data_IF_298175316394
#
_entry.id   IF_298175316394
#
_cell.length_a   1.000
_cell.length_b   1.000
_cell.length_c   1.000
_cell.angle_alpha   90.00
_cell.angle_beta   90.00
_cell.angle_gamma   90.00
#
_symmetry.space_group_name_H-M   'P 1'
#
loop_
_entity.id
_entity.type
_entity.pdbx_description
1 polymer ?
#
# COMPACT_ATOMS: atom_id res chain seq x y z
N UNK A 1 8.15 -58.37 13.27
CA UNK A 1 8.17 -58.17 11.69
C UNK A 1 7.56 -58.12 11.02
N UNK A 2 7.63 -57.10 10.50
CA UNK A 2 6.74 -56.53 9.20
C UNK A 2 5.14 -56.51 9.33
N UNK A 3 4.81 -55.35 9.65
CA UNK A 3 2.99 -55.03 9.87
C UNK A 3 3.21 -53.39 8.95
N UNK A 4 2.33 -53.49 8.28
CA UNK A 4 1.89 -51.82 7.65
C UNK A 4 2.65 -51.30 6.68
N UNK A 5 2.69 -51.01 5.72
CA UNK A 5 2.60 -50.33 4.36
C UNK A 5 1.34 -50.19 4.15
N UNK A 6 1.38 -49.03 3.60
CA UNK A 6 -0.11 -48.51 2.48
C UNK A 6 -1.57 -48.35 3.24
N UNK A 7 -2.60 -47.44 2.87
CA UNK A 7 -3.46 -46.86 2.98
C UNK A 7 -3.92 -46.01 4.31
N UNK A 8 -3.21 -44.75 4.16
CA UNK A 8 -3.67 -43.41 4.47
C UNK A 8 -3.16 -42.47 3.69
N UNK A 9 -4.63 -42.26 2.95
CA UNK A 9 -5.90 -41.59 3.30
C UNK A 9 -5.68 -40.23 3.35
N UNK A 10 -5.51 -39.65 2.33
CA UNK A 10 -5.42 -37.84 1.96
C UNK A 10 -7.01 -37.73 2.27
N UNK A 11 -7.31 -37.17 3.65
CA UNK A 11 -8.33 -36.71 4.24
C UNK A 11 -7.78 -35.36 5.08
N UNK A 12 -7.68 -34.49 4.04
CA UNK A 12 -7.36 -32.71 3.84
C UNK A 12 -9.12 -32.81 3.91
N UNK A 13 -9.46 -32.54 5.42
CA UNK A 13 -10.74 -32.42 6.03
C UNK A 13 -10.91 -30.72 5.51
N UNK A 14 -11.24 -30.12 3.97
CA UNK A 14 -11.67 -28.99 4.12
C UNK A 14 -12.66 -28.49 4.78
N UNK A 15 -12.18 -27.46 5.98
CA UNK A 15 -12.94 -27.00 6.70
C UNK A 15 -13.00 -25.50 5.40
N UNK A 16 -13.84 -25.77 4.62
CA UNK A 16 -15.06 -24.56 3.77
C UNK A 16 -14.98 -23.49 5.43
N UNK A 17 -14.21 -22.74 5.56
CA UNK A 17 -14.50 -21.57 5.83
C UNK A 17 -14.39 -20.63 4.25
N UNK A 18 -16.14 -19.88 4.58
CA UNK A 18 -16.35 -18.74 3.15
C UNK A 18 -14.83 -18.23 2.80
N UNK A 19 -14.27 -19.11 2.02
CA UNK A 19 -13.41 -18.00 1.28
C UNK A 19 -14.44 -17.25 0.34
N UNK A 20 -14.18 -15.64 0.94
CA UNK A 20 -15.00 -14.62 0.61
C UNK A 20 -13.90 -14.39 -0.67
N UNK A 21 -14.19 -14.15 -1.58
CA UNK A 21 -13.58 -13.73 -2.54
C UNK A 21 -12.54 -12.53 -2.55
N UNK A 22 -11.49 -12.45 -2.06
CA UNK A 22 -10.21 -11.77 -2.21
C UNK A 22 -10.39 -10.72 -3.16
N UNK A 23 -10.55 -9.70 -2.33
CA UNK A 23 -11.21 -8.05 -3.71
C UNK A 23 -9.62 -8.56 -4.81
N UNK A 24 -10.24 -8.42 -6.27
CA UNK A 24 -9.35 -8.37 -7.14
C UNK A 24 -8.49 -6.76 -6.72
N UNK A 25 -7.36 -6.36 -7.25
CA UNK A 25 -7.33 -4.78 -6.96
C UNK A 25 -7.66 -4.30 -8.52
N UNK A 26 -8.19 -3.02 -8.74
CA UNK A 26 -8.69 -2.46 -9.71
C UNK A 26 -6.59 -2.12 -10.23
N UNK A 27 -6.63 -2.31 -11.82
CA UNK A 27 -5.27 -1.83 -12.03
C UNK A 27 -5.44 -0.22 -12.60
N UNK A 28 -6.13 0.47 -12.80
CA UNK A 28 -6.58 2.14 -13.47
C UNK A 28 -7.19 2.07 -13.12
N UNK A 29 -7.40 3.61 -13.58
CA UNK A 29 -9.08 4.42 -13.00
C UNK A 29 -9.91 3.89 -14.38
N UNK A 30 -9.34 3.69 -15.37
CA UNK A 30 -10.68 3.05 -16.31
C UNK A 30 -11.67 1.80 -15.65
N UNK A 31 -10.87 1.19 -15.34
CA UNK A 31 -11.24 0.07 -14.47
C UNK A 31 -12.07 0.14 -12.97
N UNK A 32 -11.80 1.28 -12.47
CA UNK A 32 -13.20 1.74 -12.05
C UNK A 32 -14.56 1.72 -12.19
N UNK A 33 -15.56 0.84 -10.97
CA UNK A 33 -16.98 0.75 -11.23
C UNK A 33 -17.51 1.84 -11.93
N UNK A 34 -18.44 1.85 -12.59
CA UNK A 34 -19.17 3.01 -12.94
C UNK A 34 -20.02 3.67 -11.62
N UNK A 35 -20.06 5.08 -11.43
CA UNK A 35 -20.72 5.41 -10.48
C UNK A 35 -22.38 5.81 -10.29
N UNK A 36 -22.54 6.10 -11.39
CA UNK A 36 -24.24 6.12 -11.61
C UNK A 36 -24.53 5.15 -12.79
N UNK A 37 -26.04 4.56 -13.00
CA UNK A 37 -25.90 3.55 -14.20
C UNK A 37 -26.77 4.76 -15.46
N UNK A 38 -27.64 4.31 -16.16
CA UNK A 38 -27.40 4.87 -17.74
C UNK A 38 -28.54 6.15 -17.72
N UNK A 39 -29.31 6.22 -16.51
CA UNK A 39 -30.05 7.51 -16.15
C UNK A 39 -29.50 8.39 -15.62
N UNK A 40 -28.54 8.10 -14.55
CA UNK A 40 -27.73 8.91 -13.40
C UNK A 40 -28.00 8.75 -12.24
N UNK A 41 -28.64 7.09 -11.91
CA UNK A 41 -28.69 7.21 -10.51
C UNK A 41 -27.65 6.81 -10.12
N UNK A 42 -27.58 7.38 -8.61
CA UNK A 42 -26.43 6.44 -8.21
C UNK A 42 -26.10 5.25 -8.35
N UNK A 43 -25.06 4.33 -8.22
CA UNK A 43 -24.81 2.80 -7.98
C UNK A 43 -24.30 2.89 -6.70
N UNK A 44 -24.29 1.55 -5.81
CA UNK A 44 -23.86 0.97 -4.58
C UNK A 44 -22.79 0.29 -5.51
N UNK A 45 -21.13 1.39 -5.29
CA UNK A 45 -20.33 0.34 -6.64
C UNK A 45 -18.88 0.19 -5.48
N UNK A 46 -19.15 0.43 -4.19
CA UNK A 46 -18.38 -0.24 -3.11
C UNK A 46 -18.21 -1.53 -3.22
N UNK A 47 -16.85 -1.67 -3.04
CA UNK A 47 -16.17 -3.06 -3.80
C UNK A 47 -16.67 -4.12 -1.94
N UNK A 48 -16.55 -3.76 -1.18
CA UNK A 48 -16.58 -4.01 -0.10
C UNK A 48 -17.36 -3.34 1.32
N UNK A 49 -18.24 -3.71 2.28
CA UNK A 49 -18.97 -2.68 2.90
C UNK A 49 -17.82 -2.11 3.76
N UNK A 50 -18.70 -0.83 4.20
CA UNK A 50 -17.86 0.18 4.94
C UNK A 50 -18.62 0.21 6.63
N UNK A 51 -17.86 0.49 7.44
CA UNK A 51 -18.56 1.01 8.53
C UNK A 51 -19.41 2.36 8.43
N UNK A 52 -20.59 2.52 9.08
CA UNK A 52 -21.67 3.50 8.59
C UNK A 52 -21.69 4.56 9.68
N UNK A 53 -21.54 5.79 9.46
CA UNK A 53 -22.22 6.87 9.84
C UNK A 53 -22.58 8.26 9.49
N UNK A 54 -23.38 8.99 10.11
CA UNK A 54 -23.38 10.16 9.78
C UNK A 54 -22.74 11.24 9.42
N UNK A 55 -22.22 11.97 7.95
CA UNK A 55 -21.27 12.82 7.80
C UNK A 55 -21.95 14.30 8.24
N UNK A 56 -22.93 14.58 8.51
CA UNK A 56 -23.92 15.60 8.48
C UNK A 56 -23.61 16.01 10.25
N UNK A 57 -23.54 14.67 10.82
CA UNK A 57 -23.45 15.38 12.45
C UNK A 57 -22.16 15.05 12.72
N UNK A 58 -21.62 15.68 13.41
CA UNK A 58 -20.22 16.07 14.14
C UNK A 58 -20.37 15.07 15.30
N UNK A 59 -19.15 14.40 15.87
CA UNK A 59 -19.34 13.07 16.94
C UNK A 59 -20.30 12.04 16.55
N UNK A 60 -20.85 11.77 15.23
CA UNK A 60 -21.62 10.58 15.44
C UNK A 60 -20.74 9.04 15.22
N UNK A 61 -22.07 8.21 16.25
CA UNK A 61 -21.24 7.19 16.04
C UNK A 61 -21.16 6.04 15.08
N UNK A 62 -19.81 5.80 14.91
CA UNK A 62 -19.73 4.30 13.86
C UNK A 62 -20.76 3.23 14.08
N UNK A 63 -21.41 2.66 13.02
CA UNK A 63 -22.11 1.41 13.25
C UNK A 63 -21.12 0.97 12.05
N UNK A 64 -20.06 -0.49 12.78
CA UNK A 64 -19.53 -1.14 12.64
C UNK A 64 -19.97 -2.54 12.20
N UNK A 65 -21.76 -2.67 12.57
CA UNK A 65 -22.09 -4.06 12.03
C UNK A 65 -21.88 -4.52 10.42
N UNK A 66 -21.93 -3.54 9.49
CA UNK A 66 -21.78 -4.00 8.10
C UNK A 66 -20.24 -4.74 7.70
N UNK A 67 -19.20 -4.60 9.12
CA UNK A 67 -18.01 -5.07 8.40
C UNK A 67 -17.54 -6.05 9.14
N UNK A 68 -18.30 -7.06 10.20
CA UNK A 68 -18.30 -7.54 11.14
C UNK A 68 -17.90 -8.94 10.04
N UNK A 69 -16.15 -9.26 10.28
CA UNK A 69 -15.47 -10.35 9.25
C UNK A 69 -15.61 -9.91 8.39
N UNK A 70 -15.10 -9.05 7.94
CA UNK A 70 -15.34 -8.44 6.25
C UNK A 70 -14.51 -7.46 6.05
N UNK A 71 -13.72 -7.39 6.90
CA UNK A 71 -12.64 -5.76 6.15
C UNK A 71 -11.97 -6.30 5.83
N UNK A 72 -11.41 -5.56 4.28
CA UNK A 72 -10.40 -5.94 3.27
C UNK A 72 -9.77 -4.14 3.13
N UNK A 73 -8.24 -4.07 3.26
CA UNK A 73 -7.64 -3.13 3.24
C UNK A 73 -7.82 -2.85 1.66
N UNK A 74 -7.47 -3.76 1.15
CA UNK A 74 -6.69 -3.74 -1.01
C UNK A 74 -8.29 -2.95 -0.68
N UNK A 75 -9.56 -3.86 -1.17
CA UNK A 75 -10.49 -3.18 -1.55
C UNK A 75 -11.08 -1.48 -0.50
N UNK A 76 -10.71 -1.09 0.67
CA UNK A 76 -10.79 -0.09 1.05
C UNK A 76 -10.06 1.26 0.52
N UNK A 77 -8.66 0.83 0.04
CA UNK A 77 -7.87 1.60 -0.50
C UNK A 77 -8.14 1.67 -2.56
N UNK A 78 -8.78 0.64 -3.15
CA UNK A 78 -9.31 0.90 -4.37
C UNK A 78 -10.77 1.76 -4.44
N UNK A 79 -11.31 1.27 -3.26
CA UNK A 79 -12.57 2.37 -3.19
C UNK A 79 -11.90 4.26 -2.68
N UNK A 80 -10.75 4.28 -1.97
CA UNK A 80 -10.33 5.79 -2.17
C UNK A 80 -9.85 6.34 -3.24
N UNK A 81 -9.17 5.35 -4.35
CA UNK A 81 -8.63 5.24 -5.17
C UNK A 81 -9.72 5.63 -6.70
N UNK A 82 -10.82 4.96 -6.31
CA UNK A 82 -11.54 4.99 -7.63
C UNK A 82 -12.73 6.27 -7.38
N UNK A 83 -12.68 6.75 -5.64
CA UNK A 83 -13.28 7.95 -5.18
C UNK A 83 -12.64 9.29 -5.81
N UNK A 84 -11.46 9.64 -6.20
CA UNK A 84 -10.53 10.19 -6.97
C UNK A 84 -11.69 10.65 -8.57
N UNK A 85 -11.96 10.14 -9.08
CA UNK A 85 -12.34 10.24 -10.50
C UNK A 85 -12.84 11.02 -10.72
N UNK A 86 -14.44 11.36 -10.13
CA UNK A 86 -15.41 12.16 -9.96
C UNK A 86 -14.74 13.61 -9.52
N UNK A 87 -13.65 13.36 -8.40
CA UNK A 87 -12.74 14.55 -7.96
C UNK A 87 -11.66 15.32 -9.24
N UNK A 88 -11.22 14.56 -9.79
CA UNK A 88 -10.33 14.80 -10.66
C UNK A 88 -10.74 16.26 -11.73
N UNK A 89 -12.12 16.08 -12.15
CA UNK A 89 -12.76 16.87 -12.66
C UNK A 89 -12.71 18.97 -12.47
N UNK A 90 -12.70 17.97 -10.98
CA UNK A 90 -12.49 19.56 -10.10
C UNK A 90 -10.90 20.24 -9.66
N UNK A 91 -10.25 19.13 -9.21
CA UNK A 91 -8.85 19.05 -9.05
C UNK A 91 -7.87 18.32 -9.75
N UNK A 92 -7.56 18.42 -10.73
CA UNK A 92 -6.78 17.38 -11.77
C UNK A 92 -5.45 17.12 -11.21
N UNK A 93 -4.91 17.95 -10.03
CA UNK A 93 -4.03 17.47 -9.63
C UNK A 93 -3.81 16.40 -8.14
N UNK A 94 -5.08 15.65 -8.20
CA UNK A 94 -5.55 14.60 -7.13
C UNK A 94 -5.32 13.50 -7.90
N UNK A 95 -5.11 13.37 -9.26
CA UNK A 95 -4.52 12.08 -9.74
C UNK A 95 -3.19 11.84 -9.45
N UNK A 96 -2.13 12.40 -9.61
CA UNK A 96 -1.06 12.41 -8.85
C UNK A 96 -0.34 11.60 -7.47
N UNK A 97 -1.44 11.54 -6.88
CA UNK A 97 -1.89 11.24 -6.02
C UNK A 97 -2.52 9.70 -5.68
N UNK A 98 -2.77 9.42 -7.01
CA UNK A 98 -4.17 8.52 -6.47
C UNK A 98 -3.57 6.79 -6.63
N UNK A 99 -2.09 6.99 -7.67
CA UNK A 99 -1.41 5.59 -7.11
C UNK A 99 -0.69 5.28 -5.98
N UNK A 100 -0.46 6.43 -4.75
CA UNK A 100 0.19 6.20 -3.57
C UNK A 100 -1.20 5.43 -2.59
N UNK A 101 -2.32 5.62 -3.33
CA UNK A 101 -3.37 5.27 -2.52
C UNK A 101 -3.97 3.98 -2.86
N UNK A 102 -3.45 3.21 -4.01
CA UNK A 102 -4.19 2.46 -4.87
C UNK A 102 -3.90 0.78 -4.46
N UNK A 103 -4.57 0.16 -4.11
CA UNK A 103 -4.10 -1.25 -3.48
C UNK A 103 -2.58 -2.25 -3.97
N UNK A 104 -2.68 -1.74 -5.38
CA UNK A 104 -1.19 -2.44 -6.17
C UNK A 104 -0.68 -1.93 -5.51
N UNK A 105 0.13 -0.97 -5.33
CA UNK A 105 0.75 0.28 -5.24
C UNK A 105 0.96 0.98 -3.99
N UNK A 106 0.19 1.18 -3.49
CA UNK A 106 0.13 1.68 -1.19
C UNK A 106 1.28 1.41 -0.81
N UNK A 107 2.20 2.07 -0.52
CA UNK A 107 3.42 1.59 0.02
C UNK A 107 3.83 3.55 1.26
N UNK A 108 2.79 3.58 2.07
CA UNK A 108 3.26 4.92 2.08
C UNK A 108 3.64 5.33 3.93
N UNK A 109 4.11 4.12 4.22
CA UNK A 109 4.60 3.71 5.83
C UNK A 109 5.71 3.89 6.13
N UNK A 110 6.79 4.29 5.00
CA UNK A 110 7.99 4.30 5.03
C UNK A 110 8.74 5.46 5.71
N UNK A 111 10.23 5.36 5.59
CA UNK A 111 10.75 6.64 5.87
C UNK A 111 10.90 7.93 5.17
N UNK A 112 10.45 9.17 5.99
CA UNK A 112 10.51 10.36 5.48
C UNK A 112 11.46 10.75 4.90
N UNK A 113 10.96 11.27 3.60
CA UNK A 113 11.67 12.12 2.83
C UNK A 113 11.40 14.13 3.05
N UNK A 114 11.62 14.75 3.62
CA UNK A 114 11.24 15.78 3.95
C UNK A 114 11.47 16.98 2.75
N UNK A 115 12.62 16.45 2.19
CA UNK A 115 13.45 16.80 0.18
C UNK A 115 11.96 17.03 -0.41
N UNK A 116 11.36 15.76 -0.57
CA UNK A 116 10.22 15.72 -1.55
C UNK A 116 9.10 16.06 -1.20
N UNK A 117 7.97 16.68 -2.60
CA UNK A 117 6.71 17.22 -3.02
C UNK A 117 6.12 16.68 -1.68
N UNK A 118 5.94 15.04 -1.75
CA UNK A 118 5.19 14.13 -0.85
C UNK A 118 6.41 13.88 0.04
N UNK A 119 6.07 13.93 1.47
CA UNK A 119 7.28 13.64 2.33
C UNK A 119 7.34 12.66 2.70
N UNK A 120 6.33 11.01 2.57
CA UNK A 120 5.85 9.61 2.76
C UNK A 120 6.52 9.02 1.77
N UNK A 121 7.26 8.17 1.85
CA UNK A 121 7.95 7.33 1.17
C UNK A 121 7.07 5.49 1.69
N UNK A 122 7.90 4.81 0.62
CA UNK A 122 7.34 2.97 1.00
C UNK A 122 8.38 2.64 2.12
N UNK A 123 8.43 1.17 2.50
CA UNK A 123 8.91 0.95 3.22
C UNK A 123 9.90 -0.76 2.55
N UNK A 124 9.05 -0.90 1.14
CA UNK A 124 9.18 -1.98 0.82
C UNK A 124 8.09 -3.22 1.08
N UNK A 125 7.22 -3.03 1.79
CA UNK A 125 6.00 -4.14 1.72
C UNK A 125 4.64 -3.25 1.44
N UNK A 126 3.71 -3.77 0.58
CA UNK A 126 2.57 -2.94 -0.04
C UNK A 126 2.05 -2.72 1.40
N UNK A 127 1.53 -1.81 1.73
CA UNK A 127 0.29 -1.89 2.75
C UNK A 127 -1.37 -2.55 2.56
N UNK A 128 -1.45 -2.43 1.66
CA UNK A 128 -2.71 -2.62 1.59
C UNK A 128 -3.14 -4.45 1.67
N UNK A 129 -2.90 -5.05 0.86
CA UNK A 129 -3.14 -6.84 0.83
C UNK A 129 -2.04 -7.27 1.97
N UNK A 130 -0.48 -7.08 2.40
CA UNK A 130 0.32 -7.03 2.88
C UNK A 130 -0.06 -7.32 4.35
N UNK A 131 0.62 -5.66 4.56
CA UNK A 131 0.68 -5.18 6.37
C UNK A 131 -0.40 -5.28 7.27
N UNK A 132 -1.65 -3.97 6.44
CA UNK A 132 -2.88 -4.43 6.72
C UNK A 132 -3.49 -5.42 6.62
N UNK A 133 -3.61 -6.48 5.86
CA UNK A 133 -3.66 -7.72 5.52
C UNK A 133 -3.41 -8.54 6.74
N UNK A 134 -2.33 -8.78 7.50
CA UNK A 134 -2.28 -9.06 8.74
C UNK A 134 -3.54 -8.76 9.75
N UNK A 135 -3.82 -7.16 9.74
CA UNK A 135 -4.24 -6.57 10.55
C UNK A 135 -6.36 -7.06 10.44
N UNK A 136 -6.24 -7.12 9.09
CA UNK A 136 -7.73 -7.77 8.66
C UNK A 136 -7.73 -9.21 8.72
N UNK A 137 -6.71 -10.02 8.87
CA UNK A 137 -7.13 -11.11 9.13
C UNK A 137 -7.52 -11.40 10.21
N UNK A 138 -6.73 -10.66 11.65
CA UNK A 138 -7.15 -10.70 13.39
C UNK A 138 -8.57 -10.20 13.67
N UNK A 139 -8.65 -9.04 12.64
CA UNK A 139 -10.27 -8.74 12.95
C UNK A 139 -11.14 -9.81 12.38
N UNK A 140 -10.80 -10.00 11.31
CA UNK A 140 -12.03 -11.13 10.89
C UNK A 140 -12.18 -12.23 11.61
N UNK A 141 -11.06 -12.59 12.11
CA UNK A 141 -10.93 -13.85 13.25
C UNK A 141 -11.40 -13.92 14.59
N UNK A 142 -12.04 -12.03 14.62
CA UNK A 142 -12.48 -12.03 16.34
C UNK A 142 -11.66 -11.87 17.31
N UNK A 143 -10.23 -10.77 17.20
CA UNK A 143 -9.02 -10.95 17.74
C UNK A 143 -9.88 -9.74 18.77
N UNK A 144 -10.20 -9.70 19.63
CA UNK A 144 -10.88 -8.53 20.60
C UNK A 144 -9.94 -7.65 20.74
N UNK A 145 -8.29 -7.67 20.54
CA UNK A 145 -7.37 -6.33 21.04
C UNK A 145 -7.54 -5.47 19.54
N UNK A 146 -7.45 -6.25 18.51
CA UNK A 146 -7.39 -5.91 17.50
C UNK A 146 -8.64 -5.03 17.07
N UNK A 147 -9.90 -5.66 17.20
CA UNK A 147 -11.16 -4.99 17.16
C UNK A 147 -11.32 -3.91 18.27
N UNK A 148 -10.84 -3.81 19.02
CA UNK A 148 -11.66 -2.37 19.77
C UNK A 148 -10.51 -2.15 19.80
N UNK A 149 -8.99 -1.85 19.16
CA UNK A 149 -7.96 -0.68 18.76
C UNK A 149 -8.46 -0.12 17.76
N UNK A 150 -8.86 -0.97 16.42
CA UNK A 150 -9.41 -0.36 15.33
C UNK A 150 -10.62 0.11 15.03
N UNK A 151 -11.18 0.23 15.71
CA UNK A 151 -12.73 0.56 15.88
C UNK A 151 -12.49 1.67 16.52
N UNK A 152 -11.96 2.06 18.03
CA UNK A 152 -11.41 2.91 18.50
C UNK A 152 -10.37 4.38 17.69
N UNK A 153 -10.03 3.78 16.97
CA UNK A 153 -9.23 4.38 16.23
C UNK A 153 -9.88 5.08 14.80
N UNK A 154 -10.95 4.13 14.19
CA UNK A 154 -11.64 4.64 13.48
C UNK A 154 -12.69 5.64 13.64
N UNK A 155 -12.99 5.85 14.59
CA UNK A 155 -14.11 6.41 15.21
C UNK A 155 -13.21 8.21 15.67
N UNK A 156 -12.44 8.24 16.02
CA UNK A 156 -11.16 9.10 16.49
C UNK A 156 -10.86 9.84 14.90
N UNK A 157 -9.93 8.97 14.27
CA UNK A 157 -9.64 9.41 12.53
C UNK A 157 -10.81 9.99 11.85
N UNK A 158 -12.30 8.97 11.91
CA UNK A 158 -13.70 9.84 11.72
C UNK A 158 -14.01 11.20 11.94
N UNK A 159 -13.54 11.76 13.28
CA UNK A 159 -13.96 12.63 13.80
C UNK A 159 -12.78 13.98 13.35
N UNK A 160 -12.04 13.66 12.95
CA UNK A 160 -10.91 14.47 12.49
C UNK A 160 -10.87 15.02 11.04
N UNK A 161 -11.23 14.09 10.26
CA UNK A 161 -11.49 14.26 8.97
C UNK A 161 -12.91 14.61 9.08
N UNK A 162 -13.93 14.65 9.18
CA UNK A 162 -15.61 15.39 9.25
C UNK A 162 -15.11 16.74 9.70
N UNK A 163 -14.30 16.75 11.36
CA UNK A 163 -14.46 18.24 11.80
C UNK A 163 -13.64 19.15 10.54
N UNK A 164 -12.30 18.57 9.86
CA UNK A 164 -11.71 19.34 9.26
C UNK A 164 -12.80 19.53 8.12
N UNK A 165 -13.33 18.65 7.55
CA UNK A 165 -14.53 19.09 6.33
C UNK A 165 -15.55 20.15 6.85
N UNK A 166 -16.10 20.09 8.20
CA UNK A 166 -17.09 20.85 8.16
C UNK A 166 -16.21 22.62 8.36
N UNK A 167 -14.82 22.83 9.05
CA UNK A 167 -14.22 23.94 9.04
C UNK A 167 -13.51 24.55 8.11
N UNK A 168 -13.80 23.91 6.95
CA UNK A 168 -13.34 24.09 5.59
C UNK A 168 -13.48 25.71 4.73
N UNK A 169 -12.33 26.41 5.22
CA UNK A 169 -13.07 27.63 4.36
C UNK A 169 -12.51 27.96 3.18
N UNK A 170 -13.34 27.85 1.85
CA UNK A 170 -13.32 28.40 0.15
C UNK A 170 -13.01 29.56 0.67
N UNK A 171 -12.47 30.23 -0.41
CA UNK A 171 -12.64 31.53 -0.93
C UNK A 171 -14.28 32.33 -1.22
N UNK A 172 -14.82 31.04 -1.47
CA UNK A 172 -16.36 30.88 -1.83
C UNK A 172 -17.06 30.92 -0.93
N UNK A 173 -17.11 31.54 0.36
CA UNK A 173 -18.10 32.09 1.45
C UNK A 173 -18.57 30.87 2.34
N UNK A 174 -18.42 29.73 2.09
CA UNK A 174 -19.05 28.43 3.04
C UNK A 174 -18.34 27.68 3.45
N UNK A 175 -18.44 27.52 4.44
CA UNK A 175 -17.08 27.00 5.56
C UNK A 175 -17.61 24.93 5.84
N UNK A 176 -18.00 25.02 5.02
CA UNK A 176 -18.46 23.24 5.20
C UNK A 176 -19.05 22.69 3.63
N UNK A 177 -18.35 21.65 3.28
CA UNK A 177 -18.06 21.10 2.46
C UNK A 177 -18.18 19.44 2.30
N UNK A 178 -18.76 19.32 3.65
CA UNK A 178 -19.21 17.81 3.91
C UNK A 178 -20.59 17.28 2.57
N UNK A 179 -21.33 18.10 2.55
CA UNK A 179 -22.52 17.47 1.29
C UNK A 179 -22.08 17.75 0.43
N UNK A 180 -20.90 18.32 -0.17
CA UNK A 180 -20.69 18.29 -1.40
C UNK A 180 -19.23 17.25 -1.41
N UNK A 181 -18.91 16.50 -0.24
CA UNK A 181 -18.00 15.69 -0.83
C UNK A 181 -18.47 14.38 -0.42
N UNK A 182 -19.56 14.52 0.16
CA UNK A 182 -20.69 13.26 0.26
C UNK A 182 -21.14 12.67 -1.04
N UNK A 183 -21.59 13.85 -1.60
CA UNK A 183 -22.40 13.93 -3.53
C UNK A 183 -21.91 13.40 -4.23
N UNK A 184 -20.18 14.26 -4.44
CA UNK A 184 -19.25 13.82 -5.07
C UNK A 184 -18.25 12.40 -5.26
N UNK A 185 -18.18 12.19 -4.03
CA UNK A 185 -17.55 10.96 -3.73
C UNK A 185 -18.35 9.87 -2.16
N UNK A 186 -18.80 9.77 -2.31
CA UNK A 186 -20.09 9.20 -1.22
C UNK A 186 -18.94 7.90 -0.74
N UNK A 187 -18.72 7.00 -0.92
CA UNK A 187 -17.36 6.49 -0.10
C UNK A 187 -16.05 6.78 0.38
N UNK A 188 -15.62 7.67 -0.19
CA UNK A 188 -13.82 8.49 0.28
C UNK A 188 -13.63 8.75 1.89
N UNK A 189 -14.66 9.51 2.56
CA UNK A 189 -14.61 9.66 3.16
C UNK A 189 -14.34 8.32 4.75
N UNK A 190 -15.46 7.55 4.03
CA UNK A 190 -15.70 6.25 5.04
C UNK A 190 -14.28 5.53 4.86
N UNK A 191 -13.90 5.28 3.42
CA UNK A 191 -12.73 4.64 2.95
C UNK A 191 -11.27 5.24 3.30
N UNK A 192 -10.99 5.94 3.32
CA UNK A 192 -9.94 6.65 3.91
C UNK A 192 -9.47 6.78 5.66
N UNK A 193 -11.11 7.06 6.03
CA UNK A 193 -10.71 6.64 7.38
C UNK A 193 -11.03 5.17 8.17
N UNK A 194 -10.72 4.33 6.96
CA UNK A 194 -10.90 2.68 6.85
C UNK A 194 -9.32 2.24 7.02
N UNK A 195 -8.63 3.18 5.78
CA UNK A 195 -7.09 2.72 5.87
C UNK A 195 -6.10 3.33 6.70
N UNK A 196 -6.65 4.92 7.18
CA UNK A 196 -5.87 5.67 8.08
C UNK A 196 -6.08 5.38 9.95
N UNK A 197 -7.34 4.59 9.86
CA UNK A 197 -7.42 3.73 11.41
C UNK A 197 -6.63 2.50 11.32
N UNK A 198 -6.47 1.89 10.11
CA UNK A 198 -5.79 0.79 9.77
C UNK A 198 -4.19 0.87 10.09
N UNK A 199 -3.82 1.85 9.24
CA UNK A 199 -2.41 2.62 9.73
C UNK A 199 -2.00 2.79 11.25
N UNK A 200 -3.22 3.64 11.61
CA UNK A 200 -2.67 3.76 13.24
C UNK A 200 -2.62 2.89 14.26
N UNK A 201 -3.65 1.47 14.11
CA UNK A 201 -3.59 0.63 14.87
C UNK A 201 -2.34 -0.43 14.45
N UNK A 202 -1.65 -0.02 13.50
CA UNK A 202 -0.12 -0.97 12.98
C UNK A 202 1.27 -0.30 14.47
N UNK A 203 0.78 1.08 14.59
CA UNK A 203 1.36 1.58 15.71
C UNK A 203 2.93 1.64 15.98
N UNK A 204 3.28 1.22 14.95
CA UNK A 204 5.20 1.70 14.77
C UNK A 204 5.28 2.98 14.47
N UNK A 205 6.53 3.65 15.13
CA UNK A 205 7.13 4.93 15.44
C UNK A 205 7.58 5.53 13.69
N UNK A 206 7.62 4.45 12.92
CA UNK A 206 7.54 4.97 11.07
C UNK A 206 6.45 5.29 10.59
N UNK A 207 5.49 4.19 10.52
CA UNK A 207 4.05 4.85 10.34
C UNK A 207 3.77 5.67 10.91
N UNK A 208 3.53 6.39 11.98
CA UNK A 208 2.68 6.89 13.14
C UNK A 208 3.72 8.40 12.41
N UNK A 209 4.94 8.57 11.84
CA UNK A 209 5.72 9.95 11.49
C UNK A 209 4.99 10.02 10.02
N UNK A 210 4.89 8.78 9.22
CA UNK A 210 4.64 8.77 7.92
C UNK A 210 3.04 9.81 8.17
N UNK A 211 2.33 9.01 9.03
CA UNK A 211 0.87 9.52 9.36
C UNK A 211 0.72 11.07 9.61
N UNK A 212 1.48 11.91 10.37
CA UNK A 212 2.02 12.96 11.08
C UNK A 212 2.12 13.83 9.80
N UNK A 213 3.14 13.50 9.12
CA UNK A 213 3.38 14.46 7.80
C UNK A 213 2.13 14.41 6.62
N UNK A 214 1.25 13.06 6.73
CA UNK A 214 0.48 13.20 5.41
C UNK A 214 -0.57 14.32 6.34
N UNK A 215 -0.96 14.12 7.58
CA UNK A 215 -1.82 15.20 8.36
C UNK A 215 -1.51 16.26 8.07
N UNK A 216 -0.51 16.78 8.23
CA UNK A 216 0.30 17.94 8.10
C UNK A 216 0.03 18.65 6.78
N UNK A 217 0.30 17.55 5.42
CA UNK A 217 0.05 18.35 3.92
C UNK A 217 -1.65 18.55 4.29
N UNK A 218 -2.32 17.58 4.84
CA UNK A 218 -3.65 17.61 4.71
C UNK A 218 -4.54 18.93 5.89
N UNK A 219 -3.48 19.41 6.47
CA UNK A 219 -3.42 20.70 7.04
C UNK A 219 -4.52 21.93 5.97
N UNK A 220 -3.44 22.01 4.82
CA UNK A 220 -3.71 23.42 4.42
C UNK A 220 -5.28 22.81 3.92
N UNK A 221 -5.88 21.89 3.56
CA UNK A 221 -7.59 21.01 3.50
C UNK A 221 -8.35 21.05 4.73
N UNK A 222 -7.88 21.89 6.19
CA UNK A 222 -8.59 22.43 7.17
C UNK A 222 -8.47 21.05 7.83
N UNK A 223 -7.60 20.45 7.82
CA UNK A 223 -7.23 19.68 8.91
C UNK A 223 -6.35 19.93 10.16
N UNK A 224 -6.52 19.97 11.10
CA UNK A 224 -5.95 20.43 12.60
C UNK A 224 -4.89 19.16 12.76
N UNK A 225 -3.51 18.93 13.00
CA UNK A 225 -2.63 18.09 13.65
C UNK A 225 -2.80 17.61 14.72
N UNK A 226 -3.27 16.53 15.11
CA UNK A 226 -3.73 16.76 17.04
C UNK A 226 -1.72 16.90 17.59
N UNK A 227 -2.03 17.64 18.65
CA UNK A 227 -1.07 17.85 19.44
C UNK A 227 -0.84 16.20 20.05
N UNK A 228 0.52 16.14 20.02
CA UNK A 228 1.77 15.30 20.04
C UNK A 228 1.55 13.91 19.07
N UNK A 229 0.44 14.46 17.82
CA UNK A 229 0.59 13.77 16.73
C UNK A 229 0.00 12.17 17.07
N UNK A 230 -0.37 11.68 15.77
CA UNK A 230 -1.73 10.74 15.72
C UNK A 230 -1.73 9.75 16.41
N UNK A 231 -0.10 9.12 17.24
CA UNK A 231 -0.06 8.72 18.17
C UNK A 231 -0.71 8.94 19.42
N UNK A 232 -0.66 9.97 20.02
CA UNK A 232 -1.01 11.03 20.76
C UNK A 232 -2.91 10.55 21.20
N UNK A 233 -3.22 10.21 19.50
CA UNK A 233 -4.97 10.23 19.73
C UNK A 233 -5.39 8.35 19.78
N UNK A 234 -4.75 7.57 19.34
CA UNK A 234 -5.02 6.50 18.90
C UNK A 234 -4.28 5.31 19.62
N UNK A 235 -4.79 4.21 19.29
CA UNK A 235 -4.11 3.08 20.06
C UNK A 235 -3.91 1.82 19.20
N UNK A 236 -1.76 2.21 19.20
CA UNK A 236 -0.94 1.23 18.55
C UNK A 236 -1.21 0.32 19.12
N UNK A 237 -0.96 -1.51 18.21
CA UNK A 237 -0.47 -2.56 18.42
C UNK A 237 0.57 -3.22 17.57
N UNK A 238 1.79 -2.83 18.33
CA UNK A 238 3.11 -2.48 17.78
C UNK A 238 3.33 -3.82 17.15
N UNK A 239 3.18 -5.20 17.40
CA UNK A 239 3.44 -6.40 16.95
C UNK A 239 3.11 -6.90 15.36
N UNK A 240 1.60 -5.84 15.33
CA UNK A 240 1.34 -5.74 14.06
C UNK A 240 2.17 -5.26 12.64
N UNK A 241 2.89 -4.42 13.05
CA UNK A 241 3.90 -3.09 12.52
C UNK A 241 5.18 -3.89 11.98
N UNK A 242 5.93 -3.58 10.84
CA UNK A 242 7.00 -4.00 10.38
C UNK A 242 8.17 -4.95 10.83
N UNK A 243 8.28 -4.23 11.42
CA UNK A 243 9.56 -4.57 12.99
C UNK A 243 8.47 -5.41 14.16
N UNK A 244 7.24 -5.70 14.19
CA UNK A 244 6.84 -6.25 15.14
C UNK A 244 6.92 -7.60 14.71
N UNK A 245 6.70 -8.40 15.73
CA UNK A 245 6.04 -10.01 15.79
C UNK A 245 4.67 -10.50 15.46
N UNK A 246 4.17 -10.18 14.85
CA UNK A 246 2.57 -10.33 14.98
C UNK A 246 2.01 -11.80 15.17
N UNK A 247 2.77 -13.23 15.09
CA UNK A 247 2.17 -14.91 15.41
C UNK A 247 2.90 -15.06 16.88
N UNK A 248 4.73 -14.03 17.56
CA UNK A 248 5.22 -14.55 18.34
C UNK A 248 6.19 -15.92 17.89
N UNK A 249 6.52 -15.91 16.55
CA UNK A 249 6.97 -16.78 16.28
C UNK A 249 8.90 -17.02 16.43
N UNK A 250 8.87 -15.34 16.59
CA UNK A 250 10.03 -15.18 16.91
C UNK A 250 10.94 -14.11 15.31
N UNK A 251 10.24 -14.38 14.31
CA UNK A 251 10.93 -13.53 13.41
C UNK A 251 10.00 -12.57 13.05
N UNK A 252 10.12 -11.12 12.27
CA UNK A 252 9.95 -9.94 12.28
C UNK A 252 8.93 -10.20 11.35
N UNK A 253 7.62 -9.06 10.52
CA UNK A 253 6.87 -9.50 9.78
C UNK A 253 7.50 -8.78 9.00
N UNK A 254 8.29 -7.84 8.95
CA UNK A 254 9.39 -8.07 7.43
C UNK A 254 10.13 -8.72 7.17
N UNK A 255 10.53 -9.29 8.07
CA UNK A 255 11.90 -10.55 7.84
C UNK A 255 10.35 -12.01 6.82
N UNK A 256 9.49 -11.99 7.57
CA UNK A 256 8.73 -13.24 6.94
C UNK A 256 8.16 -12.52 5.78
N UNK A 257 8.10 -11.59 5.34
CA UNK A 257 7.34 -10.29 4.17
C UNK A 257 8.52 -11.08 2.78
N UNK A 258 9.97 -10.88 3.27
CA UNK A 258 11.10 -10.89 2.49
C UNK A 258 11.28 -12.07 2.28
N UNK A 259 11.52 -13.10 3.14
CA UNK A 259 11.35 -14.57 3.19
C UNK A 259 10.09 -15.37 2.28
N UNK A 260 8.82 -14.91 2.69
CA UNK A 260 7.55 -15.63 1.99
C UNK A 260 7.20 -14.96 0.38
N UNK A 261 7.12 -13.85 0.52
CA UNK A 261 6.98 -13.08 -1.01
C UNK A 261 7.66 -12.77 -1.47
N UNK A 262 9.22 -12.44 -1.44
CA UNK A 262 10.30 -12.38 -2.17
C UNK A 262 11.13 -13.28 -2.90
N UNK A 263 11.10 -14.02 -1.43
CA UNK A 263 11.93 -15.14 -2.05
C UNK A 263 11.38 -16.75 -2.49
N UNK A 264 10.39 -17.09 -2.17
CA UNK A 264 9.43 -17.73 -2.59
C UNK A 264 7.95 -17.51 -3.18
N UNK A 265 8.02 -16.19 -3.90
CA UNK A 265 6.78 -15.76 -4.28
C UNK A 265 5.45 -16.07 -4.20
N UNK A 266 5.14 -15.86 -2.59
CA UNK A 266 3.67 -15.79 -2.29
C UNK A 266 3.15 -14.80 -2.74
N UNK A 267 1.64 -15.22 -2.62
CA UNK A 267 0.91 -14.45 -2.75
C UNK A 267 0.26 -13.66 -1.75
N UNK A 268 -0.32 -12.56 -1.85
CA UNK A 268 -1.05 -12.07 -0.18
C UNK A 268 -1.41 -12.35 0.99
N UNK A 269 -2.73 -13.55 0.42
CA UNK A 269 -3.31 -14.43 1.56
C UNK A 269 -2.90 -15.23 1.75
N UNK A 270 -1.50 -15.99 0.78
CA UNK A 270 -0.64 -16.90 1.57
C UNK A 270 0.37 -16.48 2.36
N UNK A 271 1.02 -15.15 2.24
CA UNK A 271 1.98 -14.68 3.36
C UNK A 271 1.03 -14.54 4.52
N UNK A 272 -0.63 -13.87 4.41
CA UNK A 272 -0.73 -13.19 5.85
C UNK A 272 -1.19 -14.72 6.40
N UNK A 273 -1.33 -15.60 5.69
CA UNK A 273 -1.99 -17.09 6.90
C UNK A 273 0.17 -17.38 7.30
N UNK A 274 0.74 -17.26 6.40
CA UNK A 274 2.29 -17.77 7.05
C UNK A 274 2.61 -17.06 8.06
N UNK A 275 2.47 -15.62 7.55
CA UNK A 275 3.07 -14.50 8.95
C UNK A 275 2.06 -14.23 10.20
N UNK A 276 1.07 -15.42 10.71
CA UNK A 276 -0.11 -15.79 11.38
C UNK A 276 0.35 -17.19 12.05
N UNK A 277 1.12 -18.26 11.64
CA UNK A 277 1.44 -19.19 12.25
C UNK A 277 2.84 -19.82 12.67
N UNK A 278 2.37 -19.47 13.96
CA UNK A 278 4.20 -19.55 14.70
C UNK A 278 5.12 -20.68 14.29
N UNK A 279 4.34 -21.71 13.66
CA UNK A 279 4.94 -23.09 13.38
C UNK A 279 5.60 -23.15 12.03
N UNK A 280 5.43 -21.66 11.30
CA UNK A 280 6.00 -21.44 9.92
C UNK A 280 6.64 -20.48 9.91
N UNK A 281 8.13 -20.52 10.33
CA UNK A 281 9.28 -19.58 10.39
C UNK A 281 10.18 -19.76 9.46
N UNK A 282 10.70 -18.41 8.97
CA UNK A 282 12.34 -18.01 8.09
C UNK A 282 13.34 -19.19 8.94
N UNK A 283 13.98 -19.38 7.72
CA UNK A 283 15.50 -19.99 8.52
C UNK A 283 16.35 -19.07 8.99
N UNK A 284 16.78 -19.47 10.49
CA UNK A 284 17.55 -18.59 10.87
C UNK A 284 18.52 -18.03 10.08
N UNK A 285 19.64 -17.01 10.25
CA UNK A 285 20.35 -17.03 9.40
C UNK A 285 21.73 -17.36 10.25
N UNK A 286 22.31 -18.71 9.19
CA UNK A 286 23.54 -19.15 9.99
C UNK A 286 24.72 -18.41 9.91
N UNK A 287 25.33 -17.37 10.97
CA UNK A 287 26.25 -16.47 10.94
C UNK A 287 26.71 -15.54 9.98
N UNK A 288 26.57 -14.47 10.59
CA UNK A 288 27.51 -13.61 9.88
C UNK A 288 28.61 -13.63 10.22
N UNK A 289 29.54 -13.98 9.41
CA UNK A 289 30.62 -13.59 9.06
C UNK A 289 31.49 -12.64 9.30
N UNK A 290 32.14 -12.33 10.06
CA UNK A 290 32.67 -11.28 10.72
C UNK A 290 33.07 -9.98 9.81
N UNK A 291 33.20 -8.55 10.12
CA UNK A 291 33.07 -7.40 9.16
C UNK A 291 34.39 -7.88 8.93
N UNK A 292 34.79 -7.88 7.22
CA UNK A 292 36.40 -7.87 6.65
C UNK A 292 35.82 -6.34 6.57
N UNK A 293 37.13 -5.74 7.40
CA UNK A 293 37.84 -4.11 7.49
C UNK A 293 37.90 -3.78 5.99
N UNK A 294 37.24 -2.76 5.65
CA UNK A 294 38.13 -1.60 4.21
C UNK A 294 38.11 -2.12 3.10
N UNK A 295 37.13 -1.49 2.13
CA UNK A 295 36.99 -1.10 1.12
C UNK A 295 36.49 0.30 0.73
N UNK A 296 37.29 2.13 1.01
CA UNK A 296 36.88 2.94 0.55
C UNK A 296 36.54 2.79 -1.06
N UNK A 297 35.44 2.97 -1.33
CA UNK A 297 35.03 3.17 -2.79
C UNK A 297 34.87 5.09 -3.00
N UNK A 298 35.71 5.82 -3.16
CA UNK A 298 36.27 6.92 -4.11
C UNK A 298 35.32 7.06 -5.03
N UNK A 299 34.61 7.81 -5.37
CA UNK A 299 33.62 8.43 -6.43
C UNK A 299 34.51 8.67 -7.86
N UNK A 300 34.41 7.90 -8.61
CA UNK A 300 35.08 7.98 -10.20
C UNK A 300 33.92 8.55 -11.02
N UNK A 301 34.30 9.88 -11.57
CA UNK A 301 33.15 10.51 -12.61
C UNK A 301 34.31 9.73 -13.97
N UNK A 302 32.95 8.98 -14.53
CA UNK A 302 33.53 8.65 -15.56
C UNK A 302 32.98 8.85 -17.08
N UNK A 303 33.80 10.29 -17.77
CA UNK A 303 33.15 10.77 -19.23
C UNK A 303 33.66 9.55 -19.80
N UNK A 304 32.48 9.64 -20.87
CA UNK A 304 32.28 8.51 -22.36
C UNK A 304 33.25 7.83 -23.11
N UNK A 305 33.32 7.34 -23.73
CA UNK A 305 33.76 7.07 -24.72
C UNK A 305 33.02 5.78 -25.70
N UNK A 306 32.41 6.08 -26.68
CA UNK A 306 32.26 4.96 -27.87
C UNK A 306 31.72 3.37 -28.25
N UNK A 307 30.33 2.96 -27.82
CA UNK A 307 30.27 2.23 -29.51
C UNK A 307 29.45 0.90 -29.03
N UNK A 308 29.77 0.55 -27.70
CA UNK A 308 28.65 -0.59 -27.10
C UNK A 308 27.27 -0.23 -26.78
N UNK A 309 26.24 -1.36 -27.52
CA UNK A 309 25.06 -0.44 -26.97
C UNK A 309 24.66 -0.88 -25.30
N UNK A 310 24.46 -0.33 -24.51
CA UNK A 310 24.49 -0.32 -23.31
C UNK A 310 23.06 -0.78 -22.51
N UNK A 311 22.95 -1.70 -21.87
CA UNK A 311 21.61 -2.35 -21.34
C UNK A 311 21.07 -1.27 -20.36
N UNK A 312 19.60 -1.09 -20.12
CA UNK A 312 18.99 -0.65 -19.31
C UNK A 312 19.29 -1.65 -17.90
N UNK A 313 20.06 -0.58 -16.98
CA UNK A 313 20.59 -0.99 -15.60
C UNK A 313 19.37 -2.01 -14.73
N UNK A 314 17.93 -1.90 -15.37
CA UNK A 314 17.08 -2.82 -14.70
C UNK A 314 16.85 -4.01 -15.47
N UNK A 315 17.73 -4.09 -16.43
CA UNK A 315 17.59 -5.30 -17.40
C UNK A 315 18.83 -6.42 -16.92
N UNK A 316 18.69 -7.01 -15.65
CA UNK A 316 19.78 -7.63 -14.30
C UNK A 316 20.39 -9.45 -15.33
N UNK A 317 19.34 -9.65 -16.54
CA UNK A 317 19.85 -10.74 -17.06
C UNK A 317 20.32 -10.31 -18.27
N UNK A 318 20.42 -8.84 -19.18
CA UNK A 318 20.65 -8.64 -20.28
C UNK A 318 19.81 -9.37 -21.31
N UNK A 319 19.00 -9.86 -21.03
CA UNK A 319 18.40 -10.61 -22.24
C UNK A 319 17.35 -9.38 -23.33
N UNK A 320 17.81 -7.54 -23.25
CA UNK A 320 17.05 -6.97 -24.10
C UNK A 320 15.05 -6.62 -23.70
N UNK A 321 15.10 -7.36 -22.62
CA UNK A 321 13.68 -6.97 -21.73
C UNK A 321 14.02 -6.38 -20.78
N UNK A 322 12.73 -5.66 -20.04
CA UNK A 322 12.48 -5.53 -18.63
C UNK A 322 10.96 -6.31 -18.32
N UNK A 323 11.08 -7.42 -17.91
CA UNK A 323 10.05 -8.08 -17.61
C UNK A 323 9.69 -7.37 -15.82
N UNK A 324 8.43 -7.96 -15.29
CA UNK A 324 7.77 -7.39 -14.20
C UNK A 324 8.71 -7.45 -13.04
N UNK A 325 9.72 -8.08 -12.18
CA UNK A 325 10.37 -8.09 -11.20
C UNK A 325 11.27 -6.96 -11.66
N UNK A 326 12.04 -7.03 -12.83
CA UNK A 326 12.87 -6.07 -12.93
C UNK A 326 12.18 -4.63 -12.78
N UNK A 327 11.35 -4.46 -13.27
CA UNK A 327 10.77 -3.36 -13.45
C UNK A 327 10.27 -2.62 -11.98
N UNK A 328 10.20 -3.49 -10.75
CA UNK A 328 9.55 -3.57 -9.69
C UNK A 328 10.80 -3.36 -9.22
N UNK A 329 11.54 -4.40 -9.06
CA UNK A 329 12.75 -4.35 -7.99
C UNK A 329 14.04 -2.59 -9.01
N UNK A 330 13.67 -1.95 -9.62
CA UNK A 330 14.08 -0.92 -9.93
C UNK A 330 13.67 0.38 -9.45
N UNK A 331 12.30 0.24 -9.88
CA UNK A 331 11.15 1.04 -8.64
C UNK A 331 12.02 0.78 -7.96
N UNK A 332 11.74 -0.08 -6.83
CA UNK A 332 11.94 -0.40 -5.42
C UNK A 332 13.39 0.65 -5.28
N UNK A 333 14.24 0.00 -5.57
CA UNK A 333 15.51 0.42 -5.52
C UNK A 333 15.84 2.07 -5.34
N UNK A 334 14.76 2.76 -6.36
CA UNK A 334 14.65 4.17 -7.08
C UNK A 334 14.00 4.82 -5.40
N UNK A 335 13.07 4.36 -4.78
CA UNK A 335 12.17 4.37 -3.69
C UNK A 335 12.87 4.18 -2.54
N UNK A 336 14.09 3.65 -2.72
CA UNK A 336 15.08 3.63 -1.99
C UNK A 336 16.16 4.54 -1.86
N UNK A 337 16.13 5.12 -2.77
CA UNK A 337 17.29 5.99 -3.00
C UNK A 337 18.21 5.61 -3.68
N UNK A 338 18.57 4.16 -4.13
CA UNK A 338 19.66 3.62 -4.57
C UNK A 338 19.78 3.92 -6.17
N UNK A 339 18.57 3.75 -6.56
CA UNK A 339 18.69 4.20 -7.89
C UNK A 339 18.29 5.48 -8.59
N UNK A 340 18.62 6.39 -9.93
CA UNK A 340 17.91 7.37 -9.73
C UNK A 340 16.44 7.07 -10.40
N UNK A 341 15.61 8.23 -10.26
CA UNK A 341 14.33 7.88 -10.72
C UNK A 341 14.08 7.86 -12.52
N UNK A 342 14.81 8.96 -12.95
CA UNK A 342 14.72 8.93 -14.25
C UNK A 342 14.95 7.32 -14.93
N UNK A 343 15.66 6.36 -14.60
CA UNK A 343 15.77 5.09 -15.01
C UNK A 343 14.82 4.23 -14.74
N UNK A 344 14.48 4.12 -13.37
CA UNK A 344 13.31 3.67 -12.94
C UNK A 344 12.13 3.91 -13.49
N UNK A 345 11.58 4.96 -14.07
CA UNK A 345 10.78 5.26 -14.68
C UNK A 345 10.52 4.73 -16.01
N UNK A 346 12.22 4.96 -16.92
CA UNK A 346 11.97 4.56 -17.84
C UNK A 346 11.94 2.93 -18.00
N UNK A 347 12.54 2.03 -16.65
CA UNK A 347 12.07 0.48 -16.65
C UNK A 347 10.65 0.25 -16.51
N UNK A 348 9.91 1.25 -15.86
CA UNK A 348 8.64 0.62 -15.77
C UNK A 348 7.95 0.85 -17.28
N UNK A 349 8.10 2.33 -18.12
CA UNK A 349 7.96 2.68 -19.52
C UNK A 349 7.64 1.56 -20.20
N UNK A 350 9.07 0.82 -20.12
CA UNK A 350 9.41 -0.19 -21.01
C UNK A 350 8.56 -1.09 -20.80
N UNK A 351 8.97 -2.19 -19.50
CA UNK A 351 7.61 -3.02 -19.28
C UNK A 351 6.11 -2.89 -19.46
N UNK A 352 5.59 -1.44 -19.50
CA UNK A 352 4.03 -1.86 -19.60
C UNK A 352 3.85 -1.31 -21.07
N UNK A 353 5.22 -1.15 -22.22
CA UNK A 353 4.98 -0.66 -23.67
C UNK A 353 5.58 -2.16 -24.18
N UNK A 354 5.67 -3.31 -23.45
CA UNK A 354 5.80 -4.51 -24.26
C UNK A 354 6.99 -5.18 -24.29
N UNK A 355 7.84 -4.66 -23.10
CA UNK A 355 9.05 -4.96 -22.04
C UNK A 355 10.02 -5.43 -23.05
N UNK A 356 10.32 -5.12 -24.11
CA UNK A 356 11.05 -5.25 -25.16
C UNK A 356 12.10 -3.73 -25.57
N UNK A 357 13.39 -3.30 -25.45
CA UNK A 357 13.68 -2.20 -25.65
C UNK A 357 15.02 -2.22 -26.57
N UNK A 358 15.99 -0.87 -27.17
CA UNK A 358 16.70 -1.21 -27.98
C UNK A 358 17.68 -0.10 -27.23
N UNK A 359 18.84 0.35 -27.63
CA UNK A 359 19.37 1.48 -27.13
C UNK A 359 20.06 2.10 -28.30
N UNK A 360 19.79 3.11 -28.23
CA UNK A 360 19.75 5.10 -29.21
C UNK A 360 20.93 5.79 -28.64
N UNK A 361 22.17 5.03 -29.30
CA UNK A 361 23.34 6.21 -29.21
C UNK A 361 23.32 7.69 -29.06
N UNK A 362 22.46 8.36 -29.86
CA UNK A 362 22.05 9.45 -30.50
C UNK A 362 21.09 10.20 -29.12
N UNK A 363 20.71 9.29 -28.38
CA UNK A 363 19.85 10.02 -26.99
C UNK A 363 20.72 9.71 -26.03
N UNK A 364 20.10 10.91 -24.81
CA UNK A 364 20.77 10.78 -23.33
C UNK A 364 20.18 9.60 -22.42
N UNK A 365 20.75 9.17 -21.82
CA UNK A 365 19.69 8.42 -20.44
C UNK A 365 18.78 9.71 -19.63
N UNK A 366 17.76 9.26 -19.82
CA UNK A 366 17.28 7.32 -20.15
C UNK A 366 16.76 7.48 -20.81
N UNK A 367 16.08 8.00 -22.23
CA UNK A 367 16.05 8.22 -23.60
C UNK A 367 16.77 7.10 -24.32
N UNK A 368 17.90 7.10 -24.45
CA UNK A 368 18.42 6.18 -25.18
C UNK A 368 17.73 4.52 -24.53
N UNK A 369 17.07 4.46 -24.22
CA UNK A 369 16.61 3.19 -24.15
C UNK A 369 15.12 3.08 -24.50
N UNK A 370 14.82 2.94 -25.81
CA UNK A 370 14.00 3.48 -26.76
C UNK A 370 12.94 1.61 -26.97
N UNK A 371 11.80 1.97 -27.41
CA UNK A 371 10.81 0.73 -27.43
C UNK A 371 11.36 0.42 -28.73
N UNK A 372 11.60 -1.44 -28.43
CA UNK A 372 11.84 -2.27 -29.85
C UNK A 372 11.15 -2.37 -30.60
N UNK A 373 11.02 -1.93 -32.46
CA UNK A 373 10.30 -2.26 -33.14
C UNK A 373 9.35 -3.53 -32.65
N UNK A 374 8.32 -3.39 -32.85
CA UNK A 374 7.38 -4.86 -32.56
C UNK A 374 7.84 -5.66 -34.00
N UNK A 375 8.05 -6.88 -33.88
CA UNK A 375 8.51 -7.75 -35.08
C UNK A 375 7.26 -8.24 -35.46
#
# INVERSE_FOLDING_TARGET
MKRKCIVMGLLVIALSSMAFAEHTPVPDLDSCPATADEYGTPIAWNFVPLPLFNINVLGSTVNFTPIAGLVDFCAYADIVFCSLNPIAGIVPEVLQFASLVQCLTMDINGPLNLEAEIPVAGNGIPDGSYELGILAALYNAGDAEVIAAYQANYQVIKDLIVDALAAYEMEMKDKDIRSLVQQTAPYLVRSLTAILAGFTTLGDTQTNAALDQLLLLLAQIGITPPDGGIEAITTGIPRLGPEGDADNGGATNRREYEYYVTELGYTAAEYVAAALDPLQEPPLEEGEGEPVEGEVVEGEVVEGESGEDVPHPADLNVDWSIVMSEAIAYLSGWQGGIYPMTNAIRAAFIWQNGQHYAYDPQAAPPMCWILAPLK
#
